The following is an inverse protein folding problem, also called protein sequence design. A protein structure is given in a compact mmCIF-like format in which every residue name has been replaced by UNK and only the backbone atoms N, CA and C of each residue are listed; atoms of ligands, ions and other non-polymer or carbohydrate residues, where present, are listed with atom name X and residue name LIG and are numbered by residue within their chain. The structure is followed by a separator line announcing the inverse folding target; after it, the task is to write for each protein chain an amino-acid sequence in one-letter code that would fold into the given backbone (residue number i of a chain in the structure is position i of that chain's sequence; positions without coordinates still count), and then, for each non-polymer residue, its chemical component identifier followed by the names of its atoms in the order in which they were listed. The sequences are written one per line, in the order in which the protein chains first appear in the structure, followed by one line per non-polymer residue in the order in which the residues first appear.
data_IF_811349804556
#
_entry.id   IF_811349804556
#
_cell.length_a   1.000
_cell.length_b   1.000
_cell.length_c   1.000
_cell.angle_alpha   90.00
_cell.angle_beta   90.00
_cell.angle_gamma   90.00
#
_symmetry.space_group_name_H-M   'P 1'
#
loop_
_entity.id
_entity.type
_entity.pdbx_description
1 polymer ?
#
# COMPACT_ATOMS: atom_id res chain seq x y z
N UNK A 1 -8.66 0.81 -3.42
CA UNK A 1 -9.98 1.33 -2.26
C UNK A 1 -10.41 2.39 -2.56
N UNK A 2 -11.66 2.50 -1.59
CA UNK A 2 -12.52 3.88 -2.14
C UNK A 2 -12.10 5.36 -2.41
N UNK A 3 -12.22 6.11 -2.53
CA UNK A 3 -11.31 7.62 -2.36
C UNK A 3 -12.04 8.31 -1.55
N UNK A 4 -11.63 8.54 -0.26
CA UNK A 4 -12.21 9.04 0.83
C UNK A 4 -11.96 10.27 0.88
N UNK A 5 -12.52 11.50 1.33
CA UNK A 5 -12.56 12.55 1.18
C UNK A 5 -11.09 13.34 1.53
N UNK A 6 -10.43 12.71 2.58
CA UNK A 6 -9.19 13.27 2.14
C UNK A 6 -8.30 13.09 1.42
N UNK A 7 -7.94 12.07 0.94
CA UNK A 7 -7.30 11.34 -0.64
C UNK A 7 -8.44 12.41 -1.67
N UNK A 8 -9.24 12.76 -1.71
CA UNK A 8 -9.70 13.44 -3.01
C UNK A 8 -9.77 14.76 -3.00
N UNK A 9 -9.06 15.33 -1.49
CA UNK A 9 -8.73 16.91 -1.25
C UNK A 9 -6.66 17.30 -1.55
N UNK A 10 -6.20 15.62 -1.33
CA UNK A 10 -4.67 15.57 -1.65
C UNK A 10 -4.41 15.70 -3.00
N UNK A 11 -5.48 14.74 -3.88
CA UNK A 11 -5.38 14.59 -5.65
C UNK A 11 -5.45 16.24 -6.15
N UNK A 12 -6.66 16.98 -5.45
CA UNK A 12 -7.01 17.99 -5.98
C UNK A 12 -6.04 19.48 -5.65
N UNK A 13 -5.18 19.46 -4.75
CA UNK A 13 -4.06 20.24 -4.19
C UNK A 13 -2.89 19.64 -4.87
N UNK A 14 -2.48 18.77 -5.71
CA UNK A 14 -1.69 17.78 -6.24
C UNK A 14 -0.35 17.81 -5.60
N UNK A 15 -0.66 17.30 -4.28
CA UNK A 15 0.30 16.67 -3.26
C UNK A 15 0.73 15.60 -3.95
N UNK A 16 2.13 15.77 -3.45
CA UNK A 16 3.71 14.59 -3.24
C UNK A 16 2.94 13.12 -3.01
N UNK A 17 3.30 12.50 -4.17
CA UNK A 17 2.90 10.96 -3.97
C UNK A 17 3.24 10.79 -2.69
N UNK A 18 4.48 11.24 -1.85
CA UNK A 18 4.64 10.62 -0.17
C UNK A 18 3.08 11.00 0.79
N UNK A 19 2.78 12.49 0.22
CA UNK A 19 1.54 12.44 1.26
C UNK A 19 0.63 12.35 1.30
N UNK A 20 0.38 11.66 -0.40
CA UNK A 20 -0.92 10.60 -0.55
C UNK A 20 -0.47 8.90 -0.01
N UNK A 21 0.74 8.58 -0.38
CA UNK A 21 0.99 7.13 0.25
C UNK A 21 0.62 7.36 1.73
N UNK A 22 1.27 8.23 2.81
CA UNK A 22 1.10 8.29 3.93
C UNK A 22 -0.54 8.61 4.27
N UNK A 23 -1.34 9.43 4.04
CA UNK A 23 -2.77 9.30 3.97
C UNK A 23 -3.05 8.08 3.99
N UNK A 24 -3.03 7.64 2.73
CA UNK A 24 -3.75 6.35 2.74
C UNK A 24 -3.13 5.05 3.62
N UNK A 25 -1.85 4.90 3.95
CA UNK A 25 -1.33 4.39 5.61
C UNK A 25 -2.32 4.53 6.36
N UNK A 26 -2.40 5.29 6.85
CA UNK A 26 -3.18 6.41 7.90
C UNK A 26 -4.99 5.87 7.88
N UNK A 27 -5.08 5.42 6.71
CA UNK A 27 -6.57 5.26 6.53
C UNK A 27 -7.03 3.60 6.30
N UNK A 28 -5.42 2.79 6.56
CA UNK A 28 -5.34 1.56 6.65
C UNK A 28 -5.04 1.05 5.63
N UNK A 29 -4.64 1.09 4.87
CA UNK A 29 -3.89 0.64 3.41
C UNK A 29 -2.21 0.21 3.92
N UNK A 30 -2.68 -1.20 3.55
CA UNK A 30 -1.11 -2.08 3.95
C UNK A 30 -0.32 -2.23 2.11
N UNK A 31 0.54 -1.77 2.38
CA UNK A 31 1.37 -1.88 1.27
C UNK A 31 1.30 -3.27 0.85
N UNK A 32 1.97 -3.28 -0.65
CA UNK A 32 2.06 -4.63 -1.09
C UNK A 32 3.10 -5.53 -0.48
N UNK A 33 4.19 -5.06 0.00
CA UNK A 33 5.25 -5.86 0.67
C UNK A 33 4.17 -6.42 2.27
N UNK A 34 3.47 -5.62 2.57
CA UNK A 34 3.06 -6.05 3.71
C UNK A 34 1.94 -7.33 3.21
N UNK A 35 1.19 -6.92 2.32
CA UNK A 35 0.11 -7.87 1.90
C UNK A 35 0.83 -9.53 1.40
N UNK A 36 1.57 -9.24 0.40
CA UNK A 36 3.08 -10.54 0.94
C UNK A 36 3.35 -10.89 1.38
N UNK A 37 3.85 -10.59 2.82
CA UNK A 37 3.88 -11.73 4.22
C UNK A 37 3.10 -11.96 4.61
N UNK A 38 1.25 -11.12 4.67
CA UNK A 38 0.40 -11.86 4.96
C UNK A 38 -0.03 -13.24 4.36
N UNK A 39 0.12 -13.19 3.16
CA UNK A 39 0.21 -14.15 1.60
C UNK A 39 1.37 -15.33 2.51
N UNK A 40 2.32 -14.81 2.31
CA UNK A 40 3.01 -16.08 3.13
C UNK A 40 3.56 -16.58 4.30
N UNK A 41 2.64 -16.12 5.61
CA UNK A 41 2.43 -16.75 6.72
C UNK A 41 1.13 -17.66 6.21
N UNK A 42 0.12 -17.38 5.86
CA UNK A 42 -1.21 -18.08 5.12
C UNK A 42 -0.47 -19.09 4.29
N UNK A 43 0.52 -19.67 3.17
CA UNK A 43 0.79 -20.94 2.72
C UNK A 43 0.45 -20.67 1.14
N UNK A 44 0.45 -19.09 0.95
CA UNK A 44 -0.33 -18.65 -0.41
C UNK A 44 1.18 -18.06 -1.44
N UNK A 45 2.00 -17.85 -0.30
CA UNK A 45 2.94 -17.39 -1.46
C UNK A 45 3.93 -17.60 -0.85
N UNK A 46 5.64 -17.47 -1.26
CA UNK A 46 6.76 -17.80 -0.67
C UNK A 46 7.31 -16.46 -0.31
N UNK A 47 7.84 -16.27 1.00
CA UNK A 47 9.17 -15.00 1.59
C UNK A 47 9.71 -14.29 0.09
N UNK A 48 10.54 -15.32 -0.30
CA UNK A 48 11.34 -14.98 -1.54
C UNK A 48 10.17 -14.57 -2.61
N UNK A 49 9.43 -15.10 -3.30
CA UNK A 49 8.43 -14.73 -4.30
C UNK A 49 7.81 -12.88 -3.87
N UNK A 50 7.48 -12.63 -2.33
CA UNK A 50 6.93 -11.53 -1.88
C UNK A 50 8.38 -10.77 -2.30
N UNK A 51 9.64 -11.04 -1.70
CA UNK A 51 10.94 -10.35 -1.73
C UNK A 51 11.01 -9.43 -3.23
N UNK A 52 11.19 -10.69 -4.39
CA UNK A 52 11.18 -10.26 -5.55
C UNK A 52 10.45 -9.68 -6.39
N UNK A 53 8.92 -9.38 -6.37
CA UNK A 53 7.74 -9.14 -6.73
C UNK A 53 7.77 -7.63 -6.02
N UNK A 54 7.66 -7.44 -4.86
CA UNK A 54 7.76 -6.17 -3.82
C UNK A 54 8.74 -5.20 -3.70
N UNK A 55 9.72 -5.32 -4.09
CA UNK A 55 11.44 -4.55 -4.34
C UNK A 55 11.65 -3.65 -5.70
N UNK A 56 10.70 -4.11 -6.99
CA UNK A 56 10.19 -3.56 -7.98
C UNK A 56 9.73 -2.44 -7.88
#
# INVERSE_FOLDING_TARGET
MPITPKINSLILQHSDSQSLEKEAEAEGMITMKQDGYLKALAGVTTIEEVIRVAQE
#
